data_IF_902832454374
#
_entry.id   IF_902832454374
#
_cell.length_a   1.000
_cell.length_b   1.000
_cell.length_c   1.000
_cell.angle_alpha   90.00
_cell.angle_beta   90.00
_cell.angle_gamma   90.00
#
_symmetry.space_group_name_H-M   'P 1'
#
loop_
_entity.id
_entity.type
_entity.pdbx_description
1 polymer ?
#
# COMPACT_ATOMS: atom_id res chain seq x y z
N UNK A 1 -16.01 1.01 96.10
CA UNK A 1 -15.22 1.64 95.89
C UNK A 1 -14.26 1.78 95.23
N UNK A 2 -13.52 2.67 94.92
CA UNK A 2 -12.51 3.16 94.17
C UNK A 2 -12.12 3.64 92.70
N UNK A 3 -12.48 4.45 92.16
CA UNK A 3 -11.30 5.75 92.01
C UNK A 3 -10.72 5.33 90.38
N UNK A 4 -10.95 5.68 89.48
CA UNK A 4 -10.16 7.04 88.86
C UNK A 4 -9.04 6.86 87.92
N UNK A 5 -9.32 6.93 86.96
CA UNK A 5 -8.00 8.11 86.55
C UNK A 5 -7.71 8.14 84.77
N UNK A 6 -8.20 9.27 84.56
CA UNK A 6 -8.54 9.94 82.72
C UNK A 6 -7.17 9.89 82.80
N UNK A 7 -6.56 9.54 81.71
CA UNK A 7 -5.64 10.16 80.67
C UNK A 7 -6.09 10.54 79.11
N UNK A 8 -5.62 11.90 79.04
CA UNK A 8 -5.87 12.17 77.86
C UNK A 8 -4.34 12.28 77.05
N UNK A 9 -4.49 11.54 75.62
CA UNK A 9 -3.64 11.63 74.85
C UNK A 9 -3.51 12.44 73.22
N UNK A 10 -3.30 12.96 73.62
CA UNK A 10 -3.38 13.89 72.52
C UNK A 10 -2.90 13.46 71.12
N UNK A 11 -3.45 13.24 69.99
CA UNK A 11 -3.08 12.52 68.99
C UNK A 11 -2.65 14.00 67.54
N UNK A 12 -1.60 14.01 67.45
CA UNK A 12 -1.02 15.17 66.92
C UNK A 12 -1.53 14.43 65.89
N UNK A 13 -2.24 14.79 64.84
CA UNK A 13 -2.59 14.59 63.33
C UNK A 13 -1.16 15.10 62.55
N UNK A 14 -0.81 14.36 61.92
CA UNK A 14 0.38 15.04 60.64
C UNK A 14 -0.22 14.48 59.40
N UNK A 15 -0.62 16.13 59.01
CA UNK A 15 -0.90 16.24 57.34
C UNK A 15 0.02 15.46 56.23
N UNK A 16 0.52 14.10 56.21
CA UNK A 16 1.13 13.88 54.83
C UNK A 16 0.25 14.48 53.57
N UNK A 17 0.97 15.78 53.05
CA UNK A 17 0.27 15.96 51.76
C UNK A 17 1.05 14.62 50.78
N UNK A 18 0.72 14.00 50.67
CA UNK A 18 0.87 12.53 49.41
C UNK A 18 0.35 13.90 48.09
N UNK A 19 1.78 14.30 47.83
CA UNK A 19 1.63 15.07 46.10
C UNK A 19 1.85 13.80 45.20
N UNK A 20 0.52 13.05 44.87
CA UNK A 20 0.79 12.39 43.65
C UNK A 20 1.05 13.42 42.48
N UNK A 21 2.16 13.36 42.38
CA UNK A 21 2.60 13.60 40.67
C UNK A 21 1.93 12.72 40.03
N UNK A 22 1.27 12.74 39.17
CA UNK A 22 0.67 12.14 38.34
C UNK A 22 1.84 12.11 36.95
N UNK A 23 3.04 11.28 37.02
CA UNK A 23 2.99 10.92 35.50
C UNK A 23 2.07 11.42 34.71
N UNK A 24 1.59 12.35 34.01
CA UNK A 24 1.31 11.57 32.71
C UNK A 24 2.21 10.99 31.69
N UNK A 25 2.00 9.63 32.12
CA UNK A 25 2.31 9.01 30.82
C UNK A 25 1.63 9.66 29.58
N UNK A 26 2.42 10.45 28.72
CA UNK A 26 2.58 10.67 27.68
C UNK A 26 1.70 9.68 26.90
N UNK A 27 0.28 9.77 26.68
CA UNK A 27 -0.41 8.31 26.06
C UNK A 27 -0.01 9.08 24.52
N UNK A 28 1.06 8.50 23.94
CA UNK A 28 1.93 8.18 22.68
C UNK A 28 0.36 7.75 21.53
N UNK A 29 0.36 8.61 20.75
CA UNK A 29 -0.61 8.88 19.70
C UNK A 29 -0.24 7.29 18.84
N UNK A 30 -1.01 6.55 19.39
CA UNK A 30 -0.85 5.12 18.28
C UNK A 30 -1.68 5.30 16.94
N UNK A 31 -0.71 5.69 15.77
CA UNK A 31 -1.36 5.13 14.46
C UNK A 31 -1.39 4.09 13.96
N UNK A 32 -2.29 3.61 13.37
CA UNK A 32 -1.63 1.46 12.48
C UNK A 32 -1.67 1.74 11.29
N UNK A 33 -1.27 1.69 10.44
CA UNK A 33 -1.02 1.24 9.13
C UNK A 33 -0.59 0.31 8.52
N UNK A 34 -1.63 -0.47 7.55
CA UNK A 34 -1.50 -1.38 6.44
C UNK A 34 -0.82 -1.28 5.22
N UNK A 35 0.16 -2.06 5.36
CA UNK A 35 0.90 -1.75 4.41
C UNK A 35 1.14 -3.33 3.44
N UNK A 36 1.82 -3.14 2.24
CA UNK A 36 2.91 -4.51 1.65
C UNK A 36 3.96 -3.73 1.86
N UNK A 37 4.82 -4.75 1.88
CA UNK A 37 6.69 -5.20 2.32
C UNK A 37 7.25 -3.97 1.71
N UNK A 38 7.35 -3.94 0.07
CA UNK A 38 8.07 -2.89 -0.63
C UNK A 38 7.06 -2.58 -1.58
N UNK A 39 7.19 -1.17 -1.66
CA UNK A 39 8.09 -0.01 -0.84
C UNK A 39 7.79 0.22 0.15
N UNK A 40 6.32 0.18 0.04
CA UNK A 40 5.27 0.79 1.50
C UNK A 40 5.69 0.47 2.25
N UNK A 41 6.27 0.13 3.25
CA UNK A 41 6.65 -0.45 4.58
C UNK A 41 7.54 0.14 5.14
N UNK A 42 8.85 -0.08 3.68
CA UNK A 42 10.00 0.33 3.39
C UNK A 42 10.29 1.79 3.49
N UNK A 43 8.90 2.50 2.91
CA UNK A 43 8.64 4.07 3.26
C UNK A 43 8.02 4.88 4.58
N UNK A 44 7.32 3.87 4.64
CA UNK A 44 6.83 4.00 6.19
C UNK A 44 8.28 4.04 7.69
N UNK A 45 9.20 2.82 7.00
CA UNK A 45 10.06 3.01 8.54
C UNK A 45 10.58 4.51 8.06
N UNK A 46 11.01 5.24 6.74
CA UNK A 46 11.52 6.46 6.82
C UNK A 46 10.58 7.59 7.83
N UNK A 47 9.50 7.11 7.76
CA UNK A 47 8.36 8.22 8.22
C UNK A 47 8.56 8.10 9.94
N UNK A 48 8.21 6.82 10.18
CA UNK A 48 8.23 6.67 11.56
C UNK A 48 8.91 7.47 13.11
N UNK A 49 10.78 7.66 12.60
CA UNK A 49 11.30 8.74 13.33
C UNK A 49 10.26 10.19 13.29
N UNK A 50 10.13 10.76 12.29
CA UNK A 50 9.30 12.01 11.85
C UNK A 50 8.41 11.86 12.77
N UNK A 51 7.70 10.64 12.40
CA UNK A 51 6.22 10.90 13.09
C UNK A 51 6.64 11.10 14.81
N UNK A 52 7.36 10.01 15.42
CA UNK A 52 8.08 9.84 16.76
C UNK A 52 8.34 11.37 17.24
N UNK A 53 8.85 12.39 16.23
CA UNK A 53 9.28 13.54 16.72
C UNK A 53 8.12 14.65 16.87
N UNK A 54 6.74 14.36 16.39
CA UNK A 54 5.67 14.90 16.50
C UNK A 54 4.39 14.15 17.40
N UNK A 55 5.56 13.16 18.12
CA UNK A 55 4.27 12.73 19.41
C UNK A 55 3.33 11.58 18.79
N UNK A 56 3.65 10.99 17.81
CA UNK A 56 2.50 10.02 17.43
C UNK A 56 3.83 8.41 17.17
N UNK A 57 2.95 7.77 17.46
CA UNK A 57 4.07 6.23 17.45
C UNK A 57 3.31 5.68 16.05
N UNK A 58 3.82 5.29 15.09
CA UNK A 58 3.17 4.48 14.00
C UNK A 58 3.51 2.90 14.03
N UNK A 59 2.55 2.53 14.09
CA UNK A 59 2.57 0.50 13.93
C UNK A 59 2.03 0.10 12.71
N UNK A 60 3.10 -0.70 12.03
CA UNK A 60 3.04 -0.59 10.34
C UNK A 60 3.05 -1.59 10.73
N UNK A 61 1.82 -2.76 10.33
CA UNK A 61 1.03 -4.33 9.51
C UNK A 61 1.28 -4.23 8.34
N UNK A 62 2.32 -5.31 8.12
CA UNK A 62 2.41 -5.93 6.93
C UNK A 62 1.83 -6.99 6.63
N UNK A 63 0.84 -7.07 5.10
CA UNK A 63 0.16 -7.91 4.87
C UNK A 63 1.06 -8.45 3.34
N UNK A 64 0.31 -9.65 2.76
CA UNK A 64 1.25 -9.80 1.65
C UNK A 64 -0.23 -9.81 0.34
N UNK A 65 -1.31 -9.29 0.60
CA UNK A 65 -2.33 -9.42 -0.34
C UNK A 65 -2.72 -7.74 -0.49
N UNK A 66 -3.87 -7.76 -1.40
CA UNK A 66 -4.31 -6.58 -1.35
C UNK A 66 -5.86 -6.49 -1.02
N UNK A 67 -6.24 -7.93 -0.64
CA UNK A 67 -7.21 -7.61 0.49
C UNK A 67 -8.08 -7.03 1.67
N UNK A 68 -6.88 -8.17 2.39
CA UNK A 68 -7.15 -7.37 3.95
C UNK A 68 -6.66 -6.00 4.30
N UNK A 69 -5.84 -5.30 3.63
CA UNK A 69 -5.42 -4.18 4.17
C UNK A 69 -6.66 -2.98 4.44
N UNK A 70 -7.78 -3.17 3.09
CA UNK A 70 -8.72 -2.51 3.23
C UNK A 70 -9.90 -3.24 3.79
N UNK A 71 -10.28 -4.41 4.25
CA UNK A 71 -11.21 -5.28 4.82
C UNK A 71 -10.58 -4.76 6.32
N UNK A 72 -8.95 -4.48 6.94
CA UNK A 72 -8.79 -4.31 7.98
C UNK A 72 -9.51 -2.76 8.48
N UNK A 73 -9.21 -1.52 7.39
CA UNK A 73 -9.46 -0.50 7.87
C UNK A 73 -10.84 0.04 8.01
N UNK A 74 -11.84 -0.73 7.25
CA UNK A 74 -12.88 -0.69 6.81
C UNK A 74 -13.76 -1.02 8.33
N UNK A 75 -13.13 -2.49 9.23
CA UNK A 75 -14.02 -2.80 10.40
C UNK A 75 -12.93 -2.10 11.00
N UNK A 76 -12.37 -0.89 10.89
CA UNK A 76 -11.97 -0.04 12.28
C UNK A 76 -10.85 -0.93 13.22
N UNK A 77 -10.10 -2.33 12.27
CA UNK A 77 -8.98 -2.82 12.96
C UNK A 77 -7.59 -2.20 13.13
N UNK A 78 -7.73 -1.44 11.93
CA UNK A 78 -6.56 -0.93 11.29
C UNK A 78 -6.68 0.43 11.23
N UNK A 79 -5.94 1.30 11.65
CA UNK A 79 -6.49 3.27 10.83
C UNK A 79 -6.59 3.74 9.95
N UNK A 80 -5.45 3.45 9.23
CA UNK A 80 -5.18 3.59 7.64
C UNK A 80 -4.44 2.33 6.98
N UNK A 81 -4.37 2.78 5.46
CA UNK A 81 -3.63 2.02 5.07
C UNK A 81 -2.66 2.58 3.53
N UNK A 82 -1.78 1.78 3.05
CA UNK A 82 -0.94 2.37 2.22
C UNK A 82 -0.29 1.25 1.59
N UNK A 83 -0.81 1.19 0.04
CA UNK A 83 -0.63 -0.04 -0.46
C UNK A 83 -1.37 0.13 -1.93
N UNK A 84 -2.50 0.94 -2.21
CA UNK A 84 -2.84 0.95 -3.58
C UNK A 84 -3.22 2.15 -3.80
N UNK A 85 -3.81 2.10 -5.24
CA UNK A 85 -4.30 3.22 -6.19
C UNK A 85 -5.64 3.43 -6.22
N UNK A 86 -5.78 4.84 -6.55
CA UNK A 86 -6.96 5.35 -6.22
C UNK A 86 -8.67 4.28 -7.46
N UNK A 87 -7.70 3.55 -8.73
CA UNK A 87 -8.80 2.88 -9.06
C UNK A 87 -9.12 1.66 -8.73
N UNK A 88 -7.84 1.18 -7.90
CA UNK A 88 -8.30 -0.32 -7.49
C UNK A 88 -8.95 0.22 -5.77
N UNK A 89 -9.16 1.42 -5.24
CA UNK A 89 -9.78 1.88 -4.01
C UNK A 89 -11.38 1.74 -4.33
N UNK A 90 -11.47 2.30 -5.70
CA UNK A 90 -12.80 2.75 -6.82
C UNK A 90 -13.35 0.91 -6.49
N UNK A 91 -13.00 0.76 -6.87
CA UNK A 91 -13.45 -0.96 -7.28
C UNK A 91 -13.76 -1.86 -6.16
N UNK A 92 -13.04 -1.20 -5.12
CA UNK A 92 -13.17 -1.95 -3.20
C UNK A 92 -14.73 -1.39 -3.00
N UNK A 93 -14.40 -0.29 -2.94
CA UNK A 93 -15.73 0.34 -2.46
C UNK A 93 -16.93 0.48 -3.32
N UNK A 94 -16.60 0.12 -4.60
CA UNK A 94 -17.79 -0.45 -5.39
C UNK A 94 -18.27 -1.90 -4.49
N UNK A 95 -17.09 -2.70 -4.61
CA UNK A 95 -17.83 -4.15 -4.77
C UNK A 95 -18.35 -3.79 -3.15
N UNK A 96 -17.89 -3.77 -2.00
CA UNK A 96 -17.98 -3.89 -0.75
C UNK A 96 -18.94 -3.42 -0.15
N UNK A 97 -18.82 -1.97 -0.97
CA UNK A 97 -20.07 -1.09 -0.41
C UNK A 97 -19.40 -0.18 1.09
N UNK A 98 -17.90 -0.33 0.63
CA UNK A 98 -17.31 1.02 1.37
C UNK A 98 -16.84 2.30 0.92
N UNK A 99 -16.81 2.72 1.96
CA UNK A 99 -16.55 4.47 1.69
C UNK A 99 -15.56 5.09 2.23
N UNK A 100 -13.81 4.02 1.94
CA UNK A 100 -12.92 4.46 2.12
C UNK A 100 -12.30 5.56 1.38
N UNK A 101 -11.22 6.64 1.69
CA UNK A 101 -11.30 7.77 0.95
C UNK A 101 -9.46 8.11 0.87
N UNK A 102 -9.51 8.54 0.01
CA UNK A 102 -7.34 8.70 -0.37
C UNK A 102 -7.22 10.33 0.29
N UNK A 103 -6.40 10.25 1.65
CA UNK A 103 -5.96 11.22 1.97
C UNK A 103 -4.42 11.87 1.31
N UNK A 104 -3.83 11.32 1.09
CA UNK A 104 -2.57 11.69 -0.24
C UNK A 104 -1.90 10.77 -1.02
N UNK A 105 -1.52 11.21 -2.24
CA UNK A 105 -1.06 10.27 -3.16
C UNK A 105 0.95 10.70 -2.94
N UNK A 106 1.15 9.45 -2.89
CA UNK A 106 2.89 9.50 -2.38
C UNK A 106 3.81 9.11 -3.53
N UNK A 107 3.28 8.12 -4.27
CA UNK A 107 4.65 7.46 -5.26
C UNK A 107 3.52 6.72 -6.54
N UNK A 108 4.29 6.80 -7.60
CA UNK A 108 4.07 5.62 -8.52
C UNK A 108 5.03 4.20 -8.50
N UNK A 109 4.01 3.70 -9.41
CA UNK A 109 4.86 2.39 -9.31
C UNK A 109 4.50 1.95 -10.86
N UNK A 110 5.43 1.71 -11.42
CA UNK A 110 5.11 1.66 -12.98
C UNK A 110 5.49 0.28 -13.29
N UNK A 111 3.79 -0.29 -13.33
CA UNK A 111 3.17 -1.88 -13.76
C UNK A 111 4.22 -2.15 -15.01
N UNK A 112 4.50 -3.79 -14.92
CA UNK A 112 5.73 -4.16 -15.69
C UNK A 112 5.36 -5.62 -16.36
N UNK A 113 5.91 -5.66 -17.57
CA UNK A 113 5.93 -7.31 -18.33
C UNK A 113 6.60 -8.10 -18.29
N UNK A 114 6.98 -9.29 -17.40
CA UNK A 114 7.90 -10.18 -17.06
C UNK A 114 8.23 -11.52 -18.48
N UNK A 115 9.23 -12.09 -18.26
CA UNK A 115 9.40 -13.25 -19.19
C UNK A 115 10.67 -13.92 -18.51
N UNK A 116 10.75 -15.38 -18.01
CA UNK A 116 12.19 -15.72 -17.70
C UNK A 116 12.66 -16.60 -19.13
N UNK A 117 11.91 -16.68 -19.91
CA UNK A 117 11.36 -17.18 -21.48
C UNK A 117 12.49 -16.39 -22.95
N UNK A 118 11.87 -15.74 -22.52
CA UNK A 118 12.14 -14.51 -23.39
C UNK A 118 12.53 -13.25 -23.20
N UNK A 119 13.17 -12.52 -24.05
CA UNK A 119 14.00 -11.24 -24.04
C UNK A 119 13.30 -10.29 -24.65
N UNK A 120 12.22 -10.06 -25.38
CA UNK A 120 11.33 -9.49 -25.94
C UNK A 120 10.30 -10.05 -26.68
N UNK A 121 9.27 -8.76 -26.35
CA UNK A 121 7.65 -9.51 -26.64
C UNK A 121 7.56 -10.04 -28.21
N UNK A 122 8.53 -9.41 -28.99
CA UNK A 122 8.75 -10.15 -30.56
C UNK A 122 8.40 -11.53 -30.55
N UNK A 123 9.67 -12.11 -29.36
CA UNK A 123 9.79 -13.57 -29.69
C UNK A 123 8.97 -14.37 -28.69
N UNK A 124 8.02 -14.16 -28.31
CA UNK A 124 6.36 -14.32 -27.78
C UNK A 124 6.19 -14.93 -29.14
N UNK A 125 6.02 -16.64 -28.82
CA UNK A 125 4.75 -17.44 -29.80
C UNK A 125 3.45 -17.56 -30.05
N UNK A 126 3.31 -18.17 -31.22
CA UNK A 126 1.89 -18.38 -30.99
C UNK A 126 1.42 -18.82 -30.13
N UNK A 127 0.07 -18.25 -29.66
CA UNK A 127 -0.61 -19.12 -28.51
C UNK A 127 0.23 -18.78 -27.48
N UNK A 128 1.00 -17.82 -26.67
CA UNK A 128 1.56 -17.59 -25.40
C UNK A 128 0.73 -18.11 -24.53
N UNK A 129 0.89 -18.28 -23.36
CA UNK A 129 0.70 -18.09 -21.91
C UNK A 129 0.83 -17.11 -21.15
N UNK A 130 0.23 -16.41 -20.85
CA UNK A 130 -0.08 -14.83 -19.86
C UNK A 130 -0.97 -15.38 -19.34
N UNK A 131 -0.21 -14.12 -18.11
CA UNK A 131 -0.99 -14.74 -16.62
C UNK A 131 -1.02 -13.38 -16.38
N UNK A 132 -2.31 -12.34 -15.64
CA UNK A 132 -2.43 -11.20 -15.80
C UNK A 132 -3.24 -11.03 -13.82
N UNK A 133 -3.08 -10.26 -13.25
CA UNK A 133 -3.91 -10.03 -12.10
C UNK A 133 -5.62 -10.60 -12.35
N UNK A 134 -6.04 -11.08 -11.37
CA UNK A 134 -7.72 -10.91 -11.38
C UNK A 134 -8.61 -10.01 -10.72
N UNK A 135 -7.99 -8.69 -9.98
CA UNK A 135 -8.82 -8.13 -9.55
C UNK A 135 -8.91 -6.93 -11.00
N UNK A 136 -10.05 -6.32 -11.23
CA UNK A 136 -10.68 -5.41 -11.90
C UNK A 136 -9.84 -4.48 -12.35
N UNK A 137 -9.21 -3.42 -11.18
CA UNK A 137 -8.34 -2.38 -11.65
C UNK A 137 -6.93 -3.10 -12.11
N UNK A 138 -6.04 -3.84 -11.69
CA UNK A 138 -4.74 -4.22 -12.23
C UNK A 138 -4.79 -5.13 -13.87
N UNK A 139 -6.37 -5.99 -13.67
CA UNK A 139 -6.35 -6.56 -14.82
C UNK A 139 -6.77 -5.81 -15.83
N UNK A 140 -7.17 -4.58 -15.96
CA UNK A 140 -7.32 -3.81 -17.13
C UNK A 140 -6.11 -3.04 -17.38
N UNK A 141 -5.62 -2.33 -16.19
CA UNK A 141 -4.20 -2.41 -16.41
C UNK A 141 -2.84 -2.78 -17.35
N UNK A 142 -3.08 -4.21 -17.31
CA UNK A 142 -2.63 -5.13 -17.45
C UNK A 142 -2.83 -5.16 -19.26
N UNK A 143 -4.00 -5.02 -19.16
CA UNK A 143 -4.58 -5.17 -21.12
C UNK A 143 -4.27 -3.71 -21.42
N UNK A 144 -4.19 -2.19 -20.45
CA UNK A 144 -3.80 -1.61 -21.73
C UNK A 144 -2.62 -1.72 -21.62
N UNK A 145 -1.74 -2.10 -20.64
CA UNK A 145 -0.10 -2.28 -21.17
C UNK A 145 0.25 -3.26 -22.58
N UNK A 146 -0.29 -4.17 -22.75
CA UNK A 146 -0.47 -5.17 -23.69
C UNK A 146 -0.60 -4.40 -25.14
N UNK A 147 -1.74 -3.49 -24.84
CA UNK A 147 -2.31 -2.79 -25.95
C UNK A 147 -1.03 -1.45 -26.40
N UNK A 148 -0.46 -0.98 -25.60
CA UNK A 148 0.59 -0.14 -25.65
C UNK A 148 1.76 -0.85 -26.44
N UNK A 149 1.67 -1.91 -25.94
CA UNK A 149 3.15 -2.95 -26.03
C UNK A 149 2.83 -3.12 -27.70
N UNK A 150 1.61 -3.23 -28.51
CA UNK A 150 1.09 -3.90 -29.70
C UNK A 150 0.81 -4.96 -29.65
N UNK A 151 0.88 -6.16 -28.57
CA UNK A 151 0.20 -7.32 -28.45
C UNK A 151 -0.78 -7.19 -28.25
N UNK A 152 -2.10 -6.75 -28.32
CA UNK A 152 -3.11 -7.06 -28.29
C UNK A 152 -3.75 -5.39 -29.05
N UNK A 153 -5.00 -5.69 -29.31
CA UNK A 153 -5.89 -4.17 -29.45
C UNK A 153 -7.10 -4.23 -28.24
N UNK A 154 -7.00 -3.32 -27.48
CA UNK A 154 -8.55 -2.96 -26.84
C UNK A 154 -9.51 -2.02 -28.08
N UNK A 155 -10.94 -2.31 -27.55
CA UNK A 155 -11.79 -1.12 -28.17
C UNK A 155 -11.76 0.03 -27.55
N UNK A 156 -11.34 0.07 -26.45
CA UNK A 156 -10.73 1.94 -26.03
C UNK A 156 -10.14 1.40 -24.78
N UNK A 157 -9.05 1.60 -25.06
CA UNK A 157 -7.76 1.60 -24.44
C UNK A 157 -7.64 2.52 -23.41
N UNK A 158 -8.59 3.77 -23.17
CA UNK A 158 -8.69 4.73 -21.94
C UNK A 158 -9.56 4.00 -20.90
N UNK A 159 -10.50 2.86 -21.05
CA UNK A 159 -11.32 2.49 -20.66
C UNK A 159 -10.69 1.39 -19.31
N UNK A 160 -10.63 2.05 -17.83
CA UNK A 160 -10.08 1.85 -16.81
C UNK A 160 -10.95 0.10 -16.43
N UNK A 161 -11.50 0.11 -17.08
CA UNK A 161 -12.56 -1.58 -16.47
C UNK A 161 -12.58 -2.36 -17.67
N UNK A 162 -11.54 -2.41 -18.77
CA UNK A 162 -11.27 -3.20 -19.96
C UNK A 162 -11.25 -4.21 -19.02
N UNK A 163 -11.55 -5.57 -19.98
CA UNK A 163 -11.49 -6.82 -19.78
C UNK A 163 -10.91 -7.76 -21.02
N UNK A 164 -10.64 -9.10 -20.73
CA UNK A 164 -10.56 -9.95 -22.01
C UNK A 164 -11.24 -9.79 -22.70
N UNK A 165 -13.10 -9.61 -23.07
CA UNK A 165 -13.92 -9.15 -23.78
C UNK A 165 -13.80 -8.03 -24.27
N UNK A 166 -13.07 -7.26 -24.14
CA UNK A 166 -12.64 -5.62 -24.75
C UNK A 166 -11.37 -5.98 -26.07
N UNK A 167 -10.92 -7.05 -26.00
CA UNK A 167 -9.95 -7.13 -27.17
C UNK A 167 -10.68 -7.53 -28.27
N UNK A 168 -10.12 -6.46 -29.07
CA UNK A 168 -10.63 -6.77 -30.45
C UNK A 168 -9.55 -7.19 -31.59
N UNK A 169 -8.73 -7.48 -31.58
CA UNK A 169 -7.59 -7.89 -32.19
C UNK A 169 -6.46 -8.41 -30.90
N UNK A 170 -6.05 -9.55 -31.84
CA UNK A 170 -4.83 -10.85 -30.65
C UNK A 170 -4.19 -11.41 -32.07
N UNK A 171 -3.12 -10.73 -32.27
CA UNK A 171 -2.57 -11.52 -33.73
C UNK A 171 -1.51 -12.46 -32.84
N UNK A 172 -1.31 -12.56 -31.75
CA UNK A 172 -0.36 -13.93 -31.40
C UNK A 172 -1.51 -14.91 -31.03
N UNK A 173 -2.97 -14.88 -31.18
CA UNK A 173 -3.49 -15.56 -29.95
C UNK A 173 -3.25 -15.71 -28.51
N UNK A 174 -2.87 -14.92 -27.82
CA UNK A 174 -2.32 -14.73 -26.77
C UNK A 174 -3.45 -16.13 -25.74
N UNK A 175 -3.30 -16.33 -24.82
CA UNK A 175 -4.21 -17.53 -23.73
C UNK A 175 -4.07 -16.72 -22.36
N UNK A 176 -4.24 -16.13 -22.05
CA UNK A 176 -5.13 -15.38 -21.12
C UNK A 176 -5.17 -16.10 -19.72
N UNK A 177 -4.68 -16.02 -18.52
CA UNK A 177 -5.23 -16.63 -17.08
C UNK A 177 -4.83 -15.60 -16.04
N UNK A 178 -5.64 -15.45 -15.40
CA UNK A 178 -6.51 -14.38 -14.14
C UNK A 178 -5.85 -15.15 -12.86
N UNK A 179 -4.91 -14.47 -12.02
CA UNK A 179 -4.41 -14.99 -11.03
C UNK A 179 -4.08 -13.97 -9.66
N UNK A 180 -4.76 -13.91 -8.92
CA UNK A 180 -4.17 -13.27 -7.48
C UNK A 180 -2.57 -12.76 -7.77
N UNK A 181 -2.54 -11.46 -7.81
CA UNK A 181 -1.26 -10.21 -7.65
C UNK A 181 0.18 -10.79 -7.41
N UNK A 182 -0.33 -11.21 -6.20
CA UNK A 182 0.90 -12.00 -5.29
C UNK A 182 1.46 -13.46 -5.54
N UNK A 183 0.89 -14.23 -6.84
CA UNK A 183 0.80 -15.27 -6.96
C UNK A 183 1.79 -15.00 -8.34
N UNK A 184 1.96 -14.52 -9.03
CA UNK A 184 2.00 -13.95 -10.11
C UNK A 184 3.93 -14.27 -10.33
N UNK A 185 4.04 -13.58 -9.79
CA UNK A 185 5.96 -13.84 -9.87
C UNK A 185 6.35 -15.72 -9.31
N UNK A 186 5.68 -16.02 -8.38
CA UNK A 186 5.65 -17.13 -8.58
C UNK A 186 5.47 -18.04 -9.41
N UNK A 187 4.83 -18.04 -10.39
CA UNK A 187 4.32 -18.87 -11.27
C UNK A 187 4.99 -18.42 -12.87
N UNK A 188 5.87 -17.40 -12.41
CA UNK A 188 6.85 -17.01 -14.06
C UNK A 188 7.40 -17.82 -14.70
N UNK A 189 8.59 -18.40 -14.22
CA UNK A 189 9.22 -19.92 -14.33
C UNK A 189 7.91 -20.77 -15.36
N UNK A 190 6.90 -20.69 -15.55
CA UNK A 190 5.93 -21.84 -15.60
C UNK A 190 4.93 -20.80 -17.06
N UNK A 191 5.06 -19.87 -17.34
CA UNK A 191 4.47 -19.03 -18.20
C UNK A 191 5.35 -17.85 -19.22
N UNK A 192 4.86 -17.74 -20.59
CA UNK A 192 5.51 -17.03 -21.15
C UNK A 192 5.63 -16.22 -21.10
N UNK A 193 4.70 -15.20 -20.14
CA UNK A 193 4.56 -14.02 -19.83
C UNK A 193 3.70 -13.54 -18.74
N UNK A 194 4.18 -12.54 -17.83
CA UNK A 194 3.31 -12.41 -16.58
C UNK A 194 3.67 -10.77 -16.56
N UNK A 195 2.14 -10.37 -15.76
CA UNK A 195 1.88 -9.02 -15.64
C UNK A 195 1.94 -8.82 -14.21
N UNK A 196 2.61 -7.78 -14.06
CA UNK A 196 3.39 -8.03 -12.35
C UNK A 196 3.17 -7.03 -11.35
N UNK A 197 2.91 -6.45 -10.55
CA UNK A 197 2.79 -5.07 -9.95
C UNK A 197 4.24 -5.18 -9.41
N UNK A 198 4.62 -3.64 -9.79
CA UNK A 198 6.07 -3.47 -9.10
C UNK A 198 6.36 -4.14 -7.79
N UNK A 199 5.34 -3.45 -6.75
CA UNK A 199 5.81 -4.42 -5.83
C UNK A 199 5.88 -5.85 -4.78
N UNK A 200 5.21 -6.35 -6.00
CA UNK A 200 5.61 -7.99 -6.06
C UNK A 200 6.66 -8.21 -6.81
N UNK A 201 6.99 -7.49 -8.06
CA UNK A 201 8.39 -7.77 -8.81
C UNK A 201 9.50 -7.42 -8.09
N UNK A 202 9.68 -6.46 -7.31
CA UNK A 202 10.84 -5.63 -6.37
C UNK A 202 11.05 -7.22 -5.07
N UNK A 203 9.51 -7.79 -4.46
CA UNK A 203 9.81 -8.33 -3.42
C UNK A 203 10.18 -9.76 -3.77
N UNK A 204 9.87 -10.12 -5.21
CA UNK A 204 10.43 -11.00 -5.74
C UNK A 204 12.16 -10.88 -6.85
N UNK A 205 12.57 -9.70 -6.36
CA UNK A 205 13.82 -9.51 -6.98
C UNK A 205 14.05 -9.26 -7.84
N UNK A 206 13.31 -8.94 -8.54
CA UNK A 206 13.23 -8.29 -10.26
C UNK A 206 12.98 -6.48 -10.34
N UNK A 207 14.18 -6.20 -11.34
CA UNK A 207 13.68 -4.74 -10.91
C UNK A 207 13.34 -4.55 -12.29
N UNK A 208 12.22 -3.81 -12.26
CA UNK A 208 11.17 -3.39 -13.07
C UNK A 208 11.89 -2.46 -14.28
N UNK A 209 12.39 -1.45 -13.89
CA UNK A 209 13.44 -1.25 -15.20
C UNK A 209 14.66 -1.51 -15.55
N UNK A 210 14.64 -2.65 -15.61
CA UNK A 210 15.72 -4.02 -15.89
C UNK A 210 15.57 -5.23 -16.60
N UNK A 211 14.29 -5.56 -15.87
CA UNK A 211 14.02 -6.86 -16.22
C UNK A 211 13.12 -7.22 -16.70
N UNK A 212 12.13 -6.00 -17.24
CA UNK A 212 10.67 -5.82 -17.33
C UNK A 212 10.45 -5.79 -18.93
N UNK A 213 9.98 -6.55 -19.78
CA UNK A 213 9.91 -6.26 -21.43
C UNK A 213 9.37 -5.27 -21.94
N UNK A 214 8.40 -5.00 -21.05
CA UNK A 214 7.48 -3.48 -21.54
C UNK A 214 7.08 -3.17 -19.99
N UNK A 215 7.18 -1.70 -19.89
CA UNK A 215 6.90 -0.84 -18.22
C UNK A 215 5.94 -0.10 -18.92
N UNK A 216 5.21 0.46 -17.97
CA UNK A 216 4.56 2.06 -18.34
C UNK A 216 5.41 3.14 -18.22
N UNK A 217 4.86 4.05 -18.42
CA UNK A 217 5.42 5.30 -18.65
C UNK A 217 5.48 5.87 -17.04
N UNK A 218 6.58 6.96 -16.73
CA UNK A 218 6.74 7.49 -15.67
C UNK A 218 5.08 8.30 -15.37
N UNK A 219 4.68 8.71 -16.15
CA UNK A 219 3.06 10.01 -15.95
C UNK A 219 2.00 9.14 -15.82
N UNK A 220 2.17 7.55 -15.32
CA UNK A 220 1.07 6.96 -15.12
C UNK A 220 0.10 7.62 -14.06
N UNK A 221 -1.01 7.33 -14.52
CA UNK A 221 -2.08 7.63 -13.47
C UNK A 221 -2.32 7.10 -12.22
N UNK A 222 -1.19 5.72 -11.85
CA UNK A 222 -1.53 5.22 -11.06
C UNK A 222 -0.51 5.53 -10.04
N UNK A 223 -1.02 6.73 -8.72
CA UNK A 223 -0.22 6.83 -7.83
C UNK A 223 -0.78 6.01 -6.53
N UNK A 224 -0.18 5.62 -5.95
CA UNK A 224 -0.42 5.05 -4.61
C UNK A 224 -0.68 5.77 -3.51
N UNK A 225 -1.79 6.14 -2.82
CA UNK A 225 -2.38 6.43 -1.74
C UNK A 225 -2.55 5.80 -0.31
N UNK A 226 -2.23 6.94 0.42
CA UNK A 226 -2.34 6.91 2.06
C UNK A 226 -3.78 6.86 1.55
N UNK A 227 -5.01 5.60 2.26
CA UNK A 227 -6.60 5.61 2.17
C UNK A 227 -6.73 5.54 3.91
N UNK A 228 -7.44 6.20 4.04
CA UNK A 228 -8.32 6.45 5.25
C UNK A 228 -9.88 5.79 5.30
N UNK A 229 -10.52 6.13 6.54
CA UNK A 229 -12.16 5.82 6.51
C UNK A 229 -12.32 7.53 6.48
N UNK A 230 -13.73 7.80 6.03
CA UNK A 230 -14.43 8.59 5.98
C UNK A 230 -14.36 9.63 7.03
N UNK A 231 -14.58 8.60 8.29
CA UNK A 231 -14.93 9.66 9.74
C UNK A 231 -13.54 9.37 10.28
N UNK A 232 -12.12 9.32 9.97
CA UNK A 232 -10.79 9.40 10.99
C UNK A 232 -10.34 10.05 9.44
N UNK A 233 -10.38 10.41 8.19
CA UNK A 233 -9.24 10.94 7.16
C UNK A 233 -8.68 12.36 7.82
N UNK A 234 -9.52 12.91 8.73
CA UNK A 234 -8.88 14.90 9.43
C UNK A 234 -8.60 14.43 10.82
N UNK A 235 -8.48 13.36 10.97
CA UNK A 235 -7.42 13.34 12.56
C UNK A 235 -6.34 13.49 12.80
N UNK A 236 -5.89 14.71 13.63
CA UNK A 236 -4.19 14.95 13.31
C UNK A 236 -3.11 14.02 13.04
N UNK A 237 -3.36 12.72 13.78
CA UNK A 237 -2.20 11.78 13.42
C UNK A 237 -2.50 11.11 12.05
N UNK A 238 -3.61 11.11 11.36
CA UNK A 238 -3.56 10.47 10.01
C UNK A 238 -2.36 11.93 8.90
N UNK A 239 -3.26 13.25 8.95
CA UNK A 239 -2.82 14.27 8.87
C UNK A 239 -1.29 14.74 9.11
N UNK A 240 -0.45 14.76 10.07
CA UNK A 240 0.74 14.18 10.21
C UNK A 240 1.52 13.15 9.54
N UNK A 241 1.16 11.93 9.40
CA UNK A 241 1.91 11.13 8.59
C UNK A 241 1.31 11.42 7.06
N UNK A 242 0.22 11.83 6.33
CA UNK A 242 0.34 12.23 5.05
C UNK A 242 1.06 13.47 4.83
N UNK A 243 1.84 14.46 5.58
CA UNK A 243 2.38 15.67 5.69
C UNK A 243 3.97 14.70 5.97
N UNK A 244 4.17 13.93 6.63
CA UNK A 244 5.45 12.86 7.03
C UNK A 244 5.96 12.26 5.16
N UNK A 245 4.79 11.54 4.95
CA UNK A 245 4.46 10.74 3.70
C UNK A 245 4.92 11.60 2.33
N UNK A 246 4.86 12.85 2.59
CA UNK A 246 5.24 13.50 1.11
C UNK A 246 6.28 14.82 1.61
N UNK A 247 7.30 14.19 2.46
CA UNK A 247 8.11 15.22 3.11
C UNK A 247 9.54 14.63 1.96
N UNK A 248 10.89 15.95 1.76
CA UNK A 248 11.75 15.20 1.32
C UNK A 248 12.65 14.38 1.33
N UNK A 249 12.97 14.11 2.60
CA UNK A 249 13.03 12.64 3.11
C UNK A 249 12.98 11.77 2.62
N UNK A 250 11.44 11.53 2.43
CA UNK A 250 10.96 10.80 2.18
C UNK A 250 11.11 10.76 0.33
N UNK A 251 10.88 11.30 -0.69
CA UNK A 251 11.38 11.80 -1.61
C UNK A 251 12.80 11.27 -1.82
N UNK A 252 13.89 11.64 -1.42
CA UNK A 252 15.53 11.26 -1.32
C UNK A 252 15.65 9.94 -1.15
N UNK A 253 14.98 9.08 -0.37
CA UNK A 253 15.01 7.68 0.32
C UNK A 253 13.88 7.03 -1.28
N UNK A 254 13.15 7.33 -1.86
CA UNK A 254 12.54 6.92 -3.37
C UNK A 254 13.70 6.59 -3.97
N UNK A 255 14.07 8.20 -4.27
CA UNK A 255 15.06 8.34 -5.33
C UNK A 255 16.58 7.45 -5.37
N UNK A 256 17.03 7.76 -4.16
CA UNK A 256 18.32 6.73 -3.93
C UNK A 256 17.68 4.92 -3.62
N UNK A 257 16.46 4.52 -3.02
CA UNK A 257 16.25 3.22 -3.07
C UNK A 257 16.22 2.58 -4.03
N UNK A 258 15.22 2.80 -5.16
CA UNK A 258 14.67 2.17 -5.59
C UNK A 258 15.18 2.64 -7.42
N UNK A 259 15.61 3.87 -7.35
CA UNK A 259 16.89 3.94 -8.94
C UNK A 259 15.73 4.27 -10.05
N UNK A 260 14.45 4.64 -9.93
CA UNK A 260 13.57 4.94 -10.76
C UNK A 260 12.45 3.94 -10.82
N UNK A 261 13.01 2.60 -10.14
CA UNK A 261 11.54 1.45 -10.57
C UNK A 261 10.12 2.11 -9.50
N UNK A 262 10.30 3.28 -8.46
CA UNK A 262 9.37 3.51 -7.56
C UNK A 262 9.85 5.22 -8.19
N UNK A 263 8.56 6.04 -8.36
CA UNK A 263 8.90 7.52 -8.45
C UNK A 263 8.22 8.05 -7.52
N UNK A 264 8.83 9.30 -6.92
CA UNK A 264 8.06 10.05 -5.96
C UNK A 264 6.46 10.68 -7.12
N UNK A 265 5.36 10.79 -6.23
CA UNK A 265 4.20 11.49 -6.89
C UNK A 265 4.07 13.04 -6.40
N UNK A 266 5.19 13.68 -5.52
CA UNK A 266 4.79 15.09 -5.00
C UNK A 266 5.96 15.90 -5.22
#
# INVERSE_FOLDING_TARGET
>A
MNKLASTFVLAVAALGLSACGGRQDASTDRLSVAATAVPHAEILEVVKPILAKEGVQLDVRVFNDYVQPNDQVAQKQIDVNYFQTEPYLDAYNRDRKSDLVTAVGVHIEPFGAYSRRYKSLDELPQGADVVIPNDPSNNSRALILLDKAGLIKLKDPSNALSTQRDIVANPKQLKFRELDSAMLPRVLGQVDLALINTNYALDAGLNPTKDALAIESSDSPYVNFLVARSDNKDDPRVQKLAKALTSPEVKAFIESQYHGAVLPAF
#
